data_IF_509961723826
#
_entry.id   IF_509961723826
#
_cell.length_a   1.000
_cell.length_b   1.000
_cell.length_c   1.000
_cell.angle_alpha   90.00
_cell.angle_beta   90.00
_cell.angle_gamma   90.00
#
_symmetry.space_group_name_H-M   'P 1'
#
loop_
_entity.id
_entity.type
_entity.pdbx_description
1 polymer ?
#
# COMPACT_ATOMS: atom_id res chain seq x y z
N UNK A 1 26.12 -1.86 -3.66
CA UNK A 1 26.13 -1.25 -2.51
C UNK A 1 24.71 -0.44 -2.66
N UNK A 2 23.84 -0.74 -1.07
CA UNK A 2 22.60 -0.48 -0.97
C UNK A 2 22.00 1.22 -0.49
N UNK A 3 23.26 0.98 0.75
CA UNK A 3 23.36 2.46 1.33
C UNK A 3 23.78 3.62 0.56
N UNK A 4 24.69 3.20 -0.34
CA UNK A 4 24.75 4.99 -0.92
C UNK A 4 23.68 5.62 -1.92
N UNK A 5 23.22 4.44 -2.55
CA UNK A 5 21.95 4.98 -2.81
C UNK A 5 20.42 5.27 -2.42
N UNK A 6 20.65 5.96 -1.03
CA UNK A 6 19.58 6.47 0.04
C UNK A 6 20.10 7.45 0.80
N UNK A 7 21.44 8.22 0.58
CA UNK A 7 22.14 8.94 1.53
C UNK A 7 21.33 10.54 1.49
N UNK A 8 20.42 10.52 0.11
CA UNK A 8 20.16 12.14 -0.19
C UNK A 8 18.48 11.30 -0.04
N UNK A 9 17.68 11.04 0.70
CA UNK A 9 16.41 10.00 0.97
C UNK A 9 16.20 10.56 3.22
N UNK A 10 15.68 11.18 3.08
CA UNK A 10 14.85 12.05 4.10
C UNK A 10 13.34 11.94 4.47
N UNK A 11 12.86 10.69 2.98
CA UNK A 11 11.17 11.04 3.43
C UNK A 11 11.21 9.33 2.95
N UNK A 12 10.21 9.08 3.72
CA UNK A 12 9.83 7.46 3.08
C UNK A 12 8.12 7.14 3.22
N UNK A 13 8.12 6.85 2.19
CA UNK A 13 6.70 6.49 1.85
C UNK A 13 6.62 4.73 1.66
N UNK A 14 6.10 4.26 2.87
CA UNK A 14 5.65 2.87 2.58
C UNK A 14 3.97 2.80 2.56
N UNK A 15 3.87 1.47 1.40
CA UNK A 15 2.76 1.03 1.39
C UNK A 15 2.56 -0.07 2.32
N UNK A 16 1.45 -0.38 2.58
CA UNK A 16 0.99 -1.18 3.97
C UNK A 16 0.63 -2.98 3.79
N UNK A 17 -0.27 -2.72 2.84
CA UNK A 17 -0.89 -4.27 2.04
C UNK A 17 0.41 -5.25 1.59
N UNK A 18 1.14 -6.12 2.22
CA UNK A 18 1.60 -7.25 1.93
C UNK A 18 3.41 -6.80 1.69
N UNK A 19 3.36 -4.95 2.11
CA UNK A 19 4.75 -4.89 2.07
C UNK A 19 4.94 -4.70 3.76
N UNK A 20 4.57 -3.64 4.50
CA UNK A 20 4.51 -3.69 5.95
C UNK A 20 4.16 -5.17 7.38
N UNK A 21 3.50 -6.35 5.81
CA UNK A 21 3.53 -7.41 6.48
C UNK A 21 3.49 -8.26 5.40
N UNK A 22 4.32 -9.62 5.10
CA UNK A 22 4.41 -10.45 3.98
C UNK A 22 3.39 -11.01 3.77
N UNK A 23 2.84 -11.54 2.16
CA UNK A 23 2.06 -12.17 1.69
C UNK A 23 1.89 -13.87 3.05
N UNK A 24 2.52 -14.75 3.56
CA UNK A 24 2.04 -15.58 3.92
C UNK A 24 1.17 -14.98 5.48
N UNK A 25 1.04 -13.63 6.01
CA UNK A 25 0.26 -13.48 7.19
C UNK A 25 -1.31 -13.54 6.53
N UNK A 26 -1.74 -13.63 5.10
CA UNK A 26 -2.79 -13.56 4.44
C UNK A 26 -3.96 -12.74 4.77
N UNK A 27 -3.75 -11.38 4.71
CA UNK A 27 -4.63 -10.66 5.44
C UNK A 27 -5.29 -10.24 4.50
N UNK A 28 -4.39 -10.20 2.92
CA UNK A 28 -5.13 -10.01 1.73
C UNK A 28 -6.49 -11.00 1.28
N UNK A 29 -6.25 -11.94 1.49
CA UNK A 29 -6.66 -13.04 1.14
C UNK A 29 -8.20 -12.97 2.11
N UNK A 30 -8.45 -12.63 3.16
CA UNK A 30 -9.78 -12.62 3.77
C UNK A 30 -10.33 -11.19 3.01
N UNK A 31 -9.51 -9.85 2.64
CA UNK A 31 -9.74 -8.99 1.87
C UNK A 31 -10.84 -9.47 0.39
N UNK A 32 -9.88 -9.77 -0.14
CA UNK A 32 -11.04 -10.65 -1.44
C UNK A 32 -11.86 -11.33 -1.18
N UNK A 33 -11.77 -12.06 0.28
CA UNK A 33 -13.60 -12.93 0.34
C UNK A 33 -14.44 -11.47 0.40
N UNK A 34 -14.14 -10.69 1.43
CA UNK A 34 -15.05 -9.84 1.69
C UNK A 34 -15.36 -8.56 0.20
N UNK A 35 -14.32 -8.10 -0.70
CA UNK A 35 -14.73 -7.57 -1.16
C UNK A 35 -15.65 -8.55 -2.64
N UNK A 36 -15.43 -9.96 -2.77
CA UNK A 36 -16.05 -10.74 -3.50
C UNK A 36 -17.89 -10.48 -2.83
N UNK A 37 -17.68 -10.97 -1.52
CA UNK A 37 -19.34 -10.71 -0.74
C UNK A 37 -19.81 -9.67 -0.89
N UNK A 38 -19.29 -8.31 -0.67
CA UNK A 38 -19.59 -7.23 -1.67
C UNK A 38 -19.95 -7.01 -2.49
N UNK A 39 -19.24 -6.89 -3.42
CA UNK A 39 -19.52 -7.22 -4.64
C UNK A 39 -21.34 -8.15 -5.17
N UNK A 40 -21.18 -9.44 -4.86
CA UNK A 40 -22.17 -9.92 -4.92
C UNK A 40 -23.80 -9.46 -4.01
N UNK A 41 -23.17 -8.69 -3.01
CA UNK A 41 -24.58 -8.09 -2.57
C UNK A 41 -25.01 -6.48 -3.30
N UNK A 42 -23.71 -5.73 -3.46
CA UNK A 42 -24.15 -4.62 -3.94
C UNK A 42 -24.33 -4.58 -5.40
N UNK A 43 -23.86 -5.53 -6.48
CA UNK A 43 -24.53 -5.62 -8.10
C UNK A 43 -25.51 -6.66 -8.51
N UNK A 44 -25.81 -7.37 -7.08
CA UNK A 44 -26.91 -8.51 -7.16
C UNK A 44 -26.11 -9.84 -8.16
N UNK A 45 -25.20 -10.07 -8.30
CA UNK A 45 -24.51 -11.00 -9.13
C UNK A 45 -24.28 -12.53 -8.33
N UNK A 46 -24.73 -13.76 -8.76
CA UNK A 46 -23.44 -14.80 -8.42
C UNK A 46 -22.17 -14.50 -8.17
N UNK A 47 -21.20 -15.54 -7.10
CA UNK A 47 -19.78 -15.62 -6.44
C UNK A 47 -19.19 -15.47 -7.46
N UNK A 48 -19.15 -16.31 -8.67
CA UNK A 48 -18.13 -16.05 -9.94
C UNK A 48 -18.00 -14.93 -10.51
N UNK A 49 -19.53 -14.19 -10.73
CA UNK A 49 -19.60 -13.14 -11.85
C UNK A 49 -19.39 -11.98 -10.74
N UNK A 50 -19.10 -11.89 -9.68
CA UNK A 50 -18.44 -11.14 -8.73
C UNK A 50 -17.28 -11.05 -8.87
N UNK A 51 -16.57 -12.25 -8.49
CA UNK A 51 -14.80 -12.21 -8.61
C UNK A 51 -14.52 -11.86 -9.76
N UNK A 52 -14.74 -12.08 -11.27
CA UNK A 52 -14.60 -11.86 -12.66
C UNK A 52 -14.69 -10.36 -12.77
N UNK A 53 -16.27 -9.64 -12.04
CA UNK A 53 -16.00 -8.07 -11.89
C UNK A 53 -14.84 -7.65 -11.09
N UNK A 54 -14.78 -7.99 -10.49
CA UNK A 54 -13.69 -8.09 -8.77
C UNK A 54 -11.84 -8.21 -9.88
N UNK A 55 -11.88 -8.46 -10.67
CA UNK A 55 -10.79 -9.06 -11.61
C UNK A 55 -10.63 -7.70 -12.58
N UNK A 56 -12.05 -7.65 -13.15
CA UNK A 56 -12.22 -6.36 -14.54
C UNK A 56 -12.01 -4.86 -13.86
N UNK A 57 -12.56 -4.82 -12.68
CA UNK A 57 -12.48 -3.31 -12.13
C UNK A 57 -10.91 -2.98 -11.82
N UNK A 58 -9.90 -4.20 -10.87
CA UNK A 58 -8.84 -4.17 -10.71
C UNK A 58 -8.12 -3.97 -11.93
N UNK A 59 -7.91 -4.39 -13.26
CA UNK A 59 -7.85 -4.33 -14.56
C UNK A 59 -7.33 -3.16 -14.82
N UNK A 60 -8.77 -2.46 -15.17
CA UNK A 60 -9.23 -1.23 -15.81
C UNK A 60 -9.17 -0.17 -14.77
N UNK A 61 -9.29 0.03 -13.55
CA UNK A 61 -9.30 0.87 -12.82
C UNK A 61 -8.38 1.17 -11.74
N UNK A 62 -7.53 0.30 -11.63
CA UNK A 62 -6.36 0.09 -10.44
C UNK A 62 -7.00 -0.58 -9.37
N UNK A 63 -8.23 -0.75 -8.56
CA UNK A 63 -9.16 -1.24 -7.85
C UNK A 63 -10.31 -1.58 -8.32
N UNK A 64 -11.22 -2.81 -7.12
CA UNK A 64 -12.17 -2.86 -6.78
C UNK A 64 -13.00 -1.68 -7.04
N UNK A 65 -12.93 -1.18 -6.09
CA UNK A 65 -13.53 0.42 -5.50
C UNK A 65 -13.58 1.29 -6.46
N UNK A 66 -12.64 1.50 -6.98
CA UNK A 66 -12.52 2.35 -8.38
C UNK A 66 -13.33 2.18 -9.59
N UNK A 67 -13.45 0.70 -9.63
CA UNK A 67 -14.70 0.90 -10.73
C UNK A 67 -15.85 0.01 -10.35
N UNK A 68 -16.27 0.00 -8.49
CA UNK A 68 -17.53 -0.10 -8.27
C UNK A 68 -18.53 1.45 -8.58
N UNK A 69 -17.33 2.57 -7.92
CA UNK A 69 -17.32 4.26 -8.39
C UNK A 69 -17.54 4.50 -9.87
N UNK A 70 -16.91 4.15 -10.62
CA UNK A 70 -16.99 4.45 -11.54
C UNK A 70 -18.28 3.83 -12.89
N UNK A 71 -18.61 2.42 -12.45
CA UNK A 71 -19.81 1.82 -13.59
C UNK A 71 -21.20 1.66 -12.65
N UNK A 72 -20.72 2.06 -11.38
CA UNK A 72 -21.91 1.50 -10.40
C UNK A 72 -22.43 2.81 -9.57
N UNK A 73 -21.82 4.16 -9.36
CA UNK A 73 -21.85 5.08 -8.70
C UNK A 73 -21.63 4.71 -7.25
N UNK A 74 -20.97 3.70 -6.62
CA UNK A 74 -21.23 3.35 -5.39
C UNK A 74 -20.40 4.42 -4.63
N UNK A 75 -21.06 4.50 -3.49
CA UNK A 75 -20.75 5.03 -1.87
C UNK A 75 -19.35 4.35 -1.51
N UNK A 76 -17.84 5.12 -1.85
CA UNK A 76 -17.11 4.35 -0.96
C UNK A 76 -16.91 4.13 0.30
N UNK A 77 -16.82 4.53 1.12
CA UNK A 77 -17.16 4.44 2.93
C UNK A 77 -18.01 3.23 3.39
N UNK A 78 -19.27 2.91 2.86
CA UNK A 78 -19.63 1.59 3.60
C UNK A 78 -18.59 0.68 2.34
N UNK A 79 -17.73 0.46 1.64
CA UNK A 79 -17.24 -0.51 1.15
C UNK A 79 -16.16 -0.70 1.76
N UNK A 80 -15.27 0.73 2.14
CA UNK A 80 -14.11 0.37 2.69
C UNK A 80 -14.35 -0.13 4.21
N UNK A 81 -15.26 0.36 4.97
CA UNK A 81 -15.87 -0.29 6.09
C UNK A 81 -15.69 -1.88 5.79
N UNK A 82 -16.56 -2.60 5.09
CA UNK A 82 -17.08 -3.75 4.99
C UNK A 82 -15.93 -4.40 4.97
N UNK A 83 -15.18 -4.16 3.58
CA UNK A 83 -14.14 -5.06 2.88
C UNK A 83 -12.94 -5.29 4.16
N UNK A 84 -12.57 -4.03 5.05
CA UNK A 84 -11.49 -3.58 5.84
C UNK A 84 -12.27 -4.81 7.17
N UNK A 85 -13.03 -5.60 7.44
CA UNK A 85 -13.49 -5.93 8.59
C UNK A 85 -12.44 -7.38 8.50
N UNK A 86 -11.77 -7.47 8.98
CA UNK A 86 -10.68 -8.79 8.59
C UNK A 86 -10.33 -9.16 10.11
N UNK A 87 -9.74 -10.31 10.03
CA UNK A 87 -9.25 -10.92 11.47
C UNK A 87 -7.87 -10.76 11.62
N UNK A 88 -7.83 -10.17 12.55
CA UNK A 88 -5.50 -9.87 12.93
C UNK A 88 -5.12 -10.30 14.47
N UNK A 89 -5.56 -11.32 14.71
CA UNK A 89 -5.47 -11.88 15.65
C UNK A 89 -4.37 -13.14 15.92
N UNK A 90 -3.85 -13.56 14.27
CA UNK A 90 -2.69 -14.27 13.93
C UNK A 90 -1.88 -13.59 13.46
N UNK A 91 -1.92 -12.04 13.93
CA UNK A 91 -0.31 -10.90 13.22
C UNK A 91 0.46 -10.88 14.12
N UNK A 92 1.84 -10.81 13.78
CA UNK A 92 2.68 -11.08 15.01
C UNK A 92 3.89 -10.20 14.97
N UNK A 93 3.87 -9.70 15.90
CA UNK A 93 4.35 -7.97 15.81
C UNK A 93 6.30 -8.21 15.52
N UNK A 94 6.97 -7.39 15.01
CA UNK A 94 8.14 -7.19 14.32
C UNK A 94 9.27 -6.52 14.78
N UNK A 95 9.44 -6.41 15.81
CA UNK A 95 10.51 -5.85 16.68
C UNK A 95 12.06 -5.27 16.12
N UNK A 96 12.06 -5.87 14.89
CA UNK A 96 13.02 -5.41 14.43
C UNK A 96 13.12 -5.05 12.79
N UNK A 97 11.43 -5.28 12.70
CA UNK A 97 11.20 -4.09 11.75
C UNK A 97 11.03 -2.73 12.07
N UNK A 98 10.37 -2.73 13.37
CA UNK A 98 9.96 -1.43 14.14
C UNK A 98 11.41 -0.66 14.23
N UNK A 99 12.07 -1.01 14.81
CA UNK A 99 13.77 -0.74 15.49
C UNK A 99 14.71 -0.17 13.94
N UNK A 100 14.25 -0.83 12.99
CA UNK A 100 15.02 -0.44 11.56
C UNK A 100 14.32 0.50 10.96
N UNK A 101 12.84 1.01 11.22
CA UNK A 101 11.96 1.75 10.44
C UNK A 101 12.61 3.35 11.46
N UNK A 102 11.98 3.21 12.70
CA UNK A 102 12.36 4.29 13.50
C UNK A 102 14.08 4.63 13.83
N UNK A 103 15.07 3.92 13.28
CA UNK A 103 16.31 4.18 12.99
C UNK A 103 16.68 5.39 11.64
N UNK A 104 15.31 5.09 10.59
CA UNK A 104 15.13 6.02 9.32
C UNK A 104 15.38 7.09 9.63
N UNK A 105 16.28 7.94 8.92
CA UNK A 105 16.20 10.03 9.43
C UNK A 105 15.06 10.24 8.57
N UNK A 106 14.67 11.79 9.17
CA UNK A 106 13.43 12.46 8.70
C UNK A 106 11.95 11.52 8.58
N UNK A 107 10.67 12.06 7.78
CA UNK A 107 9.69 11.88 7.66
C UNK A 107 9.33 10.64 6.91
N UNK A 108 8.55 9.73 8.00
CA UNK A 108 7.99 8.59 7.62
C UNK A 108 6.30 8.72 7.41
N UNK A 109 5.86 7.95 6.21
CA UNK A 109 4.16 8.08 6.72
C UNK A 109 4.05 6.75 5.37
N UNK A 110 2.99 5.73 5.71
CA UNK A 110 2.19 5.13 5.51
C UNK A 110 1.07 5.51 4.28
N UNK A 111 1.26 4.95 3.21
CA UNK A 111 0.13 5.58 1.93
C UNK A 111 0.31 4.17 1.09
N UNK A 112 -1.56 3.56 1.46
CA UNK A 112 -2.25 2.63 0.81
C UNK A 112 -3.22 3.07 0.22
N UNK A 113 -3.88 1.80 -0.86
CA UNK A 113 -5.09 1.81 -1.10
C UNK A 113 -6.16 1.63 -0.38
N UNK A 114 -5.98 1.26 0.81
CA UNK A 114 -7.16 0.84 1.68
C UNK A 114 -7.36 2.32 2.83
N UNK A 115 -8.33 1.97 3.65
CA UNK A 115 -8.31 3.05 4.24
C UNK A 115 -7.39 3.47 5.55
N UNK A 116 -7.39 4.85 6.05
CA UNK A 116 -6.75 4.89 7.02
C UNK A 116 -7.08 4.17 8.32
N UNK A 117 -8.29 4.10 8.79
CA UNK A 117 -8.37 3.31 10.23
C UNK A 117 -8.14 2.13 9.81
N UNK A 118 -8.12 1.00 8.57
CA UNK A 118 -7.98 -0.55 8.72
C UNK A 118 -6.27 -0.11 8.83
N UNK A 119 -5.14 0.93 7.74
CA UNK A 119 -3.76 0.76 8.10
C UNK A 119 -3.43 0.98 9.56
N UNK A 120 -4.18 1.84 10.25
CA UNK A 120 -3.99 1.61 11.62
C UNK A 120 -3.94 0.78 12.39
N UNK A 121 -5.15 -0.42 12.44
CA UNK A 121 -5.48 -1.66 13.02
C UNK A 121 -3.82 -2.34 12.76
N UNK A 122 -3.34 -2.37 11.40
CA UNK A 122 -2.81 -3.21 10.84
C UNK A 122 -1.00 -2.92 11.06
N UNK A 123 -1.02 -1.80 11.49
CA UNK A 123 0.23 -1.40 12.43
C UNK A 123 0.32 -1.51 13.54
N UNK A 124 -0.54 -1.83 14.36
CA UNK A 124 -1.38 -1.83 15.86
C UNK A 124 -0.34 -3.43 15.60
N UNK A 125 -1.19 -4.21 15.03
CA UNK A 125 -1.22 -5.51 15.34
C UNK A 125 0.48 -6.10 15.01
N UNK A 126 1.37 -5.11 13.70
CA UNK A 126 2.11 -5.65 13.91
C UNK A 126 3.58 -4.92 14.83
N UNK A 127 2.85 -4.36 16.08
CA UNK A 127 4.14 -3.49 16.36
C UNK A 127 4.81 -2.08 16.38
N UNK A 128 4.06 -1.73 14.94
CA UNK A 128 4.42 -0.34 14.32
C UNK A 128 3.56 0.43 14.80
N UNK A 129 2.79 0.92 15.62
CA UNK A 129 2.39 2.43 16.33
C UNK A 129 3.50 2.96 16.60
N UNK A 130 2.64 4.17 16.26
CA UNK A 130 3.87 5.61 16.85
C UNK A 130 5.13 5.89 15.60
N UNK A 131 5.65 4.92 14.35
CA UNK A 131 6.35 5.11 13.99
C UNK A 131 6.52 5.77 12.71
N UNK A 132 5.10 6.10 12.49
CA UNK A 132 4.84 7.29 11.28
C UNK A 132 4.43 8.57 11.70
N UNK A 133 5.03 9.48 11.04
CA UNK A 133 4.24 10.94 11.01
C UNK A 133 2.91 10.72 10.49
N UNK A 134 2.63 10.14 9.64
CA UNK A 134 1.39 10.19 9.00
C UNK A 134 1.19 9.03 8.58
N UNK A 135 -0.12 8.30 8.11
CA UNK A 135 -1.28 7.52 7.43
C UNK A 135 -1.81 7.81 6.12
N UNK A 136 -2.07 8.08 5.11
CA UNK A 136 -2.69 8.29 4.37
C UNK A 136 -3.12 7.38 3.72
N UNK A 137 -4.87 6.58 3.69
CA UNK A 137 -5.74 5.59 2.88
C UNK A 137 -5.90 6.37 1.90
N UNK A 138 -6.97 5.97 1.18
CA UNK A 138 -7.40 6.24 -0.32
C UNK A 138 -8.32 7.26 -0.28
N UNK A 139 -9.07 7.56 0.92
CA UNK A 139 -10.16 8.44 0.83
C UNK A 139 -9.30 9.63 1.40
N UNK A 140 -8.07 9.98 1.74
CA UNK A 140 -6.69 11.15 1.59
C UNK A 140 -6.46 11.29 0.10
N UNK A 141 -6.46 10.67 -0.82
CA UNK A 141 -6.31 10.99 -2.69
C UNK A 141 -7.87 11.48 -2.84
N UNK A 142 -8.64 11.49 -2.40
CA UNK A 142 -10.23 11.51 -3.10
C UNK A 142 -10.71 10.41 -3.65
N UNK A 143 -10.09 9.45 -3.28
CA UNK A 143 -10.99 7.92 -3.34
C UNK A 143 -10.04 7.60 -4.70
N UNK A 144 -9.04 8.18 -5.46
CA UNK A 144 -7.76 7.95 -6.83
C UNK A 144 -7.30 6.89 -6.33
N UNK A 145 -7.38 5.89 -6.91
CA UNK A 145 -6.68 4.23 -6.19
C UNK A 145 -5.02 4.83 -6.91
N UNK A 146 -3.63 4.41 -6.20
CA UNK A 146 -2.63 4.42 -6.91
C UNK A 146 -2.74 3.01 -8.15
N UNK A 147 -2.41 2.93 -9.05
CA UNK A 147 -1.01 3.66 -9.79
C UNK A 147 -1.29 5.32 -10.12
N UNK A 148 -2.54 5.56 -10.11
CA UNK A 148 -2.66 6.99 -10.59
C UNK A 148 -1.84 8.25 -9.88
N UNK A 149 -1.35 8.63 -11.35
CA UNK A 149 -0.39 9.64 -10.77
C UNK A 149 -0.75 11.23 -9.96
N UNK A 150 -2.16 11.31 -10.44
CA UNK A 150 -3.30 11.93 -9.47
C UNK A 150 -3.38 11.79 -8.06
N UNK A 151 -2.73 10.46 -7.48
CA UNK A 151 -3.25 10.06 -6.14
C UNK A 151 -1.89 9.85 -5.53
N UNK A 152 -0.96 10.22 -5.94
CA UNK A 152 0.36 10.47 -5.55
C UNK A 152 0.59 12.19 -5.38
N UNK A 153 0.43 12.74 -6.43
CA UNK A 153 0.20 14.13 -6.47
C UNK A 153 -0.48 14.75 -4.80
N UNK A 154 -1.70 14.14 -4.68
CA UNK A 154 -2.54 14.86 -3.49
C UNK A 154 -1.94 14.54 -2.30
N UNK A 155 -1.39 13.36 -2.54
CA UNK A 155 -0.65 12.96 -0.95
C UNK A 155 0.45 13.73 -0.93
N UNK A 156 1.27 13.57 -2.05
CA UNK A 156 2.67 14.26 -1.59
C UNK A 156 2.79 15.54 -1.30
N UNK A 157 1.64 16.56 -1.95
CA UNK A 157 1.52 17.88 -1.56
C UNK A 157 0.57 17.88 -0.21
N UNK A 158 -0.40 17.06 0.02
CA UNK A 158 -0.83 16.98 1.64
C UNK A 158 0.37 17.16 2.59
N UNK A 159 1.77 15.95 2.84
CA UNK A 159 1.96 15.65 3.00
C UNK A 159 3.60 16.18 3.53
N UNK A 160 3.53 17.36 2.20
CA UNK A 160 4.99 17.97 1.86
C UNK A 160 6.27 16.78 1.81
N UNK A 161 5.77 15.90 0.46
CA UNK A 161 6.88 14.96 -0.10
C UNK A 161 7.82 15.92 -0.91
N UNK A 162 9.00 15.82 -1.47
CA UNK A 162 9.20 16.35 -2.12
C UNK A 162 10.56 15.01 -2.43
N UNK A 163 9.61 14.02 -3.84
CA UNK A 163 9.61 13.14 -4.75
C UNK A 163 11.55 12.93 -4.81
N UNK A 164 12.42 13.95 -5.01
CA UNK A 164 13.49 13.80 -5.30
C UNK A 164 14.16 13.41 -4.21
N UNK A 165 13.66 13.90 -3.08
CA UNK A 165 14.76 13.33 -1.96
C UNK A 165 13.86 12.45 -0.68
N UNK A 166 12.76 11.34 -1.40
CA UNK A 166 11.88 10.52 -1.14
C UNK A 166 12.21 8.67 -1.70
N UNK A 167 11.82 8.06 -0.99
CA UNK A 167 12.00 6.90 -1.75
C UNK A 167 10.63 5.56 -1.28
N UNK A 168 10.34 5.13 -1.94
CA UNK A 168 8.99 4.07 -1.61
C UNK A 168 9.08 3.20 -1.58
N UNK A 169 8.74 1.86 -0.78
CA UNK A 169 8.47 1.05 -0.60
C UNK A 169 7.14 0.51 -1.11
N UNK A 170 6.59 -0.49 -1.99
CA UNK A 170 5.39 -1.60 -2.65
C UNK A 170 5.78 -3.21 -2.79
N UNK A 171 5.08 -3.39 -3.30
CA UNK A 171 4.10 -4.38 -3.03
C UNK A 171 4.28 -4.80 -4.77
N UNK A 172 3.06 -4.05 -5.53
CA UNK A 172 2.52 -3.69 -6.74
C UNK A 172 3.51 -3.02 -7.62
N UNK A 173 4.34 -3.69 -8.44
CA UNK A 173 5.01 -2.87 -9.68
C UNK A 173 4.68 -2.11 -10.12
N UNK A 174 3.50 -1.33 -10.40
CA UNK A 174 2.70 -0.74 -11.06
C UNK A 174 2.76 0.11 -10.40
N UNK A 175 1.86 0.45 -9.39
CA UNK A 175 1.92 1.57 -8.36
C UNK A 175 3.70 2.05 -8.31
N UNK A 176 4.40 1.18 -8.43
CA UNK A 176 6.03 2.09 -8.35
C UNK A 176 6.59 3.73 -9.77
N UNK A 177 5.71 3.01 -11.12
CA UNK A 177 5.99 3.71 -12.29
C UNK A 177 5.87 5.48 -11.40
N UNK A 178 4.39 6.06 -11.01
CA UNK A 178 4.52 7.30 -10.92
C UNK A 178 5.31 7.90 -9.64
N UNK A 179 5.76 6.81 -8.99
CA UNK A 179 6.92 7.61 -7.91
C UNK A 179 8.18 7.72 -8.37
N UNK A 180 8.84 7.06 -9.35
CA UNK A 180 10.20 7.29 -10.19
C UNK A 180 9.75 7.80 -11.16
N UNK A 181 8.42 8.15 -11.78
CA UNK A 181 8.76 9.65 -13.06
C UNK A 181 8.66 10.82 -12.19
N UNK A 182 8.08 11.02 -10.50
CA UNK A 182 8.54 12.28 -10.02
C UNK A 182 9.90 12.18 -9.11
N UNK A 183 10.76 11.52 -9.98
CA UNK A 183 12.54 11.28 -8.87
C UNK A 183 12.36 10.67 -8.15
N UNK A 184 11.71 9.47 -7.06
CA UNK A 184 11.67 8.70 -6.05
C UNK A 184 12.67 7.98 -6.25
N UNK A 185 13.29 7.26 -5.09
CA UNK A 185 13.79 5.83 -5.44
C UNK A 185 12.91 5.01 -4.98
N UNK A 186 12.95 3.59 -5.50
CA UNK A 186 11.71 2.93 -5.62
C UNK A 186 12.81 1.68 -5.25
N UNK A 187 11.68 0.52 -4.34
CA UNK A 187 11.80 -0.49 -3.53
C UNK A 187 10.63 -1.37 -4.00
N UNK A 188 10.64 -2.23 -4.37
CA UNK A 188 9.98 -3.52 -4.80
C UNK A 188 9.79 -4.19 -3.66
N UNK A 189 9.11 -4.40 -2.69
CA UNK A 189 8.44 -5.98 -2.05
C UNK A 189 8.05 -6.89 -2.03
N UNK A 190 8.77 -7.86 -2.60
CA UNK A 190 7.77 -9.09 -2.60
C UNK A 190 8.62 -10.37 -3.12
N UNK A 191 8.24 -11.33 -2.76
CA UNK A 191 8.92 -12.73 -3.00
C UNK A 191 9.90 -12.88 -4.09
N UNK A 192 9.40 -12.24 -5.45
CA UNK A 192 9.79 -12.52 -6.73
C UNK A 192 10.26 -11.18 -7.22
N UNK A 193 10.81 -10.96 -7.53
CA UNK A 193 11.63 -10.01 -8.71
C UNK A 193 11.34 -9.27 -9.47
N UNK A 194 10.24 -8.54 -9.72
CA UNK A 194 9.86 -8.00 -11.31
C UNK A 194 10.65 -7.02 -11.84
N UNK A 195 11.08 -6.99 -13.05
CA UNK A 195 12.11 -6.26 -13.89
C UNK A 195 11.39 -5.23 -14.60
N UNK A 196 11.40 -3.86 -14.45
CA UNK A 196 11.31 -2.73 -14.93
C UNK A 196 12.28 -1.58 -14.72
N UNK A 197 12.19 -0.46 -15.70
CA UNK A 197 13.32 0.62 -15.24
C UNK A 197 12.46 1.46 -14.13
N UNK A 198 11.54 1.32 -14.01
CA UNK A 198 11.03 2.43 -12.54
C UNK A 198 11.09 1.60 -11.07
N UNK A 199 12.03 0.16 -11.06
CA UNK A 199 12.21 -0.51 -10.05
C UNK A 199 13.77 -0.47 -9.84
N UNK A 200 14.09 0.76 -8.77
CA UNK A 200 15.40 0.31 -8.77
C UNK A 200 16.39 -0.60 -7.89
N UNK A 201 15.00 -0.85 -7.02
CA UNK A 201 15.62 -2.30 -5.94
C UNK A 201 14.80 -2.93 -5.89
N UNK A 202 14.55 -4.55 -5.29
CA UNK A 202 14.15 -5.33 -5.37
C UNK A 202 14.47 -6.13 -3.80
N UNK A 203 13.14 -6.54 -2.73
CA UNK A 203 13.68 -7.45 -1.90
C UNK A 203 12.71 -7.84 -1.39
N UNK A 204 12.54 -9.10 -0.75
CA UNK A 204 11.64 -10.26 -0.37
C UNK A 204 12.01 -10.29 1.44
N UNK A 205 12.57 -9.34 2.08
CA UNK A 205 12.85 -9.50 3.12
C UNK A 205 13.46 -7.41 3.31
N UNK A 206 12.01 -7.14 3.87
CA UNK A 206 11.86 -5.27 4.04
C UNK A 206 13.05 -5.41 5.59
N UNK A 207 12.66 -6.22 5.90
CA UNK A 207 13.22 -5.54 7.58
C UNK A 207 14.97 -5.85 7.34
N UNK A 208 15.34 -6.81 6.78
CA UNK A 208 16.46 -7.13 6.09
C UNK A 208 17.20 -6.00 5.52
N UNK A 209 16.52 -5.36 4.34
CA UNK A 209 16.54 -4.43 3.59
C UNK A 209 16.98 -2.89 4.46
N UNK A 210 16.33 -2.68 4.73
CA UNK A 210 16.13 -1.48 6.24
C UNK A 210 17.52 -1.44 6.91
N UNK A 211 17.88 -2.98 7.03
CA UNK A 211 18.82 -3.42 8.21
C UNK A 211 20.46 -2.67 7.41
N UNK A 212 20.27 -2.94 5.96
CA UNK A 212 21.45 -1.84 5.32
C UNK A 212 21.75 -0.92 5.02
N UNK A 213 20.45 -0.12 5.85
CA UNK A 213 20.56 1.08 5.16
C UNK A 213 21.10 2.14 6.80
N UNK A 214 21.20 1.27 7.89
CA UNK A 214 22.35 1.88 8.53
C UNK A 214 23.48 2.10 8.58
#
# INVERSE_FOLDING_TARGET
>A
MVKPAFTHVTQWVFDLDNTLYPPHMRLFDQIEVLMTDYVVQAIGVDRPEADRLRSHYWREYGTTLAGLMAEHDLDPDPYLHAVHQVDMSHMEPDATLADHIRALPGRRIVYTNGSAPYAQRVLAARGLDGLFDAIYGIEHAGYRPKPQKAAFQAIFAQDGIEATQAAMFEDDPRNLAAPHEMGMRTVHVAPDPHHADHIHHHTDDLTGFLGRLR
#
